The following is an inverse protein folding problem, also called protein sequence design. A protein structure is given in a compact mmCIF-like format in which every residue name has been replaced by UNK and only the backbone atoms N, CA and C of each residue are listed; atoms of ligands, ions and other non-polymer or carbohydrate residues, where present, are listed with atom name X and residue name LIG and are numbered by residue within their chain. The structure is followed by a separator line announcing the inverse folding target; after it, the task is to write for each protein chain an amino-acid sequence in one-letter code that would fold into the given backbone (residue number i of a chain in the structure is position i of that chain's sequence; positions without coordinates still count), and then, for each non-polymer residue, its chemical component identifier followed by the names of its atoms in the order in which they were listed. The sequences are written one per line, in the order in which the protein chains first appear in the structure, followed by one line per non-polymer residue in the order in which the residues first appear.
data_IF_828491914432
#
_entry.id   IF_828491914432
#
_cell.length_a   1.000
_cell.length_b   1.000
_cell.length_c   1.000
_cell.angle_alpha   90.00
_cell.angle_beta   90.00
_cell.angle_gamma   90.00
#
_symmetry.space_group_name_H-M   'P 1'
#
loop_
_entity.id
_entity.type
_entity.pdbx_description
1 polymer ?
#
# COMPACT_ATOMS: atom_id res chain seq x y z
N UNK A 1 0.44 13.89 -5.96
CA UNK A 1 0.66 15.04 -6.51
C UNK A 1 1.12 15.97 -7.65
N UNK A 2 2.24 15.45 -7.96
CA UNK A 2 2.44 16.23 -9.79
C UNK A 2 1.60 15.94 -10.96
N UNK A 3 0.93 14.97 -10.78
CA UNK A 3 -0.33 14.39 -12.03
C UNK A 3 -1.59 15.56 -11.16
N UNK A 4 -1.89 15.67 -10.25
CA UNK A 4 -3.37 16.07 -9.31
C UNK A 4 -3.17 17.82 -9.94
N UNK A 5 -1.80 18.25 -9.52
CA UNK A 5 -1.59 19.81 -10.28
C UNK A 5 -1.69 20.29 -11.84
N UNK A 6 -2.01 19.30 -12.83
CA UNK A 6 -2.36 19.80 -13.92
C UNK A 6 -3.97 19.49 -14.47
N UNK A 7 -4.84 19.20 -13.23
CA UNK A 7 -5.91 19.27 -13.11
C UNK A 7 -6.71 20.20 -11.87
N UNK A 8 -5.45 20.77 -11.10
CA UNK A 8 -6.17 21.81 -10.73
C UNK A 8 -4.91 21.93 -9.57
N UNK A 9 -4.92 22.98 -8.25
CA UNK A 9 -4.35 23.81 -7.56
C UNK A 9 -4.34 22.48 -6.46
N UNK A 10 -3.09 21.73 -6.59
CA UNK A 10 -2.24 20.43 -5.46
C UNK A 10 -1.47 21.22 -4.61
N UNK A 11 -1.58 21.29 -3.16
CA UNK A 11 -0.40 21.45 -2.10
C UNK A 11 -0.22 20.38 -1.65
N UNK A 12 1.18 20.13 -0.92
CA UNK A 12 1.44 19.19 -0.03
C UNK A 12 1.49 19.94 1.50
N UNK A 13 0.02 19.45 2.22
CA UNK A 13 0.03 19.94 3.26
C UNK A 13 1.15 19.45 4.72
N UNK A 14 1.50 18.37 4.22
CA UNK A 14 2.71 17.68 5.32
C UNK A 14 3.31 16.44 4.25
N UNK A 15 4.45 16.07 4.76
CA UNK A 15 5.52 15.65 4.18
C UNK A 15 6.24 15.11 5.35
N UNK A 16 7.21 13.77 5.02
CA UNK A 16 8.36 13.44 5.42
C UNK A 16 9.93 12.98 4.46
N UNK A 17 9.64 13.96 3.04
CA UNK A 17 10.05 13.61 2.46
C UNK A 17 11.68 14.27 3.34
N UNK A 18 11.74 14.99 4.61
CA UNK A 18 13.21 15.36 5.39
C UNK A 18 13.81 13.89 5.56
N UNK A 19 13.16 12.71 5.58
CA UNK A 19 13.50 11.86 6.64
C UNK A 19 13.90 10.25 5.19
N UNK A 20 13.41 10.61 4.32
CA UNK A 20 13.20 9.86 3.18
C UNK A 20 12.10 9.38 3.07
N UNK A 21 11.20 9.59 3.79
CA UNK A 21 9.72 9.33 4.10
C UNK A 21 9.63 7.54 4.78
N UNK A 22 10.39 7.97 5.87
CA UNK A 22 10.72 6.91 6.67
C UNK A 22 9.41 7.01 8.28
N UNK A 23 8.92 8.11 8.17
CA UNK A 23 7.47 8.43 8.69
C UNK A 23 6.42 9.09 8.19
N UNK A 24 5.58 8.80 9.19
CA UNK A 24 4.12 9.42 8.97
C UNK A 24 4.43 10.89 9.41
N UNK A 25 3.96 12.05 8.76
CA UNK A 25 3.93 12.98 9.54
C UNK A 25 2.80 12.91 10.62
N UNK A 26 2.81 13.99 11.68
CA UNK A 26 1.40 14.30 12.69
C UNK A 26 0.33 14.68 11.68
N UNK A 27 -0.51 14.05 11.80
CA UNK A 27 -1.73 14.70 10.76
C UNK A 27 -3.28 15.06 11.69
N UNK A 28 -2.78 15.07 13.19
CA UNK A 28 -3.93 15.71 13.80
C UNK A 28 -4.24 17.17 13.91
N UNK A 29 -3.56 17.56 13.49
CA UNK A 29 -4.24 19.15 13.55
C UNK A 29 -3.28 19.81 11.80
N UNK A 30 -3.77 19.64 10.96
CA UNK A 30 -2.79 19.82 9.99
C UNK A 30 -3.46 21.54 9.47
N UNK A 31 -2.69 22.51 8.70
CA UNK A 31 -2.81 23.72 8.32
C UNK A 31 -3.92 23.54 6.86
N UNK A 32 -5.20 23.20 6.49
CA UNK A 32 -5.57 23.04 5.52
C UNK A 32 -6.97 23.93 5.10
N UNK A 33 -6.55 24.89 4.13
CA UNK A 33 -7.50 25.60 3.54
C UNK A 33 -8.87 25.13 3.58
N UNK A 34 -9.92 26.25 3.85
CA UNK A 34 -11.25 25.47 3.91
C UNK A 34 -12.14 25.38 2.43
N UNK A 35 -11.40 25.95 1.46
CA UNK A 35 -11.81 25.81 0.22
C UNK A 35 -11.28 24.10 -0.67
N UNK A 36 -10.90 23.38 0.13
CA UNK A 36 -10.75 22.46 -0.50
C UNK A 36 -11.73 20.81 -1.07
N UNK A 37 -11.73 20.62 -2.38
CA UNK A 37 -12.45 19.82 -2.87
C UNK A 37 -12.25 18.08 -1.94
N UNK A 38 -10.64 17.91 -1.58
CA UNK A 38 -10.56 16.81 -1.03
C UNK A 38 -9.07 16.57 -0.55
N UNK A 39 -9.18 15.76 0.73
CA UNK A 39 -7.85 15.62 1.08
C UNK A 39 -7.32 14.43 0.46
N UNK A 40 -6.57 14.38 -0.11
CA UNK A 40 -5.64 12.64 -0.62
C UNK A 40 -4.35 12.13 0.73
N UNK A 41 -4.73 10.89 0.35
CA UNK A 41 -3.30 9.79 0.91
C UNK A 41 -2.92 8.38 0.27
N UNK A 42 -1.68 8.20 0.31
CA UNK A 42 -1.33 7.11 -0.32
C UNK A 42 -1.55 6.12 1.14
N UNK A 43 -2.53 5.49 1.31
CA UNK A 43 -2.33 4.90 2.98
C UNK A 43 -1.60 4.11 3.16
N UNK A 44 -1.07 3.21 2.33
CA UNK A 44 0.33 2.05 2.38
C UNK A 44 1.71 2.67 1.33
N UNK A 45 2.15 3.48 2.02
CA UNK A 45 3.36 3.61 1.29
C UNK A 45 3.86 1.83 0.59
N UNK A 46 3.87 2.00 -0.48
CA UNK A 46 4.78 0.37 -1.19
C UNK A 46 5.96 0.71 -1.37
N UNK A 47 6.42 1.61 -1.41
CA UNK A 47 7.99 2.02 -2.05
C UNK A 47 8.90 2.18 -1.05
N UNK A 48 8.27 2.93 0.29
CA UNK A 48 9.10 3.29 1.86
C UNK A 48 8.72 2.53 2.84
N UNK A 49 7.41 1.77 3.09
CA UNK A 49 6.71 0.81 3.97
C UNK A 49 6.38 1.95 4.84
N UNK A 50 5.55 2.50 4.67
CA UNK A 50 5.26 3.45 5.35
C UNK A 50 3.71 3.12 5.71
N UNK A 51 2.61 3.25 6.89
CA UNK A 51 1.13 3.08 6.40
C UNK A 51 0.74 3.78 7.83
N UNK A 52 -0.29 4.49 7.52
CA UNK A 52 -1.52 5.21 8.12
C UNK A 52 -1.72 4.37 9.25
N UNK A 53 -1.69 4.67 10.44
CA UNK A 53 -1.92 3.83 11.59
C UNK A 53 -3.63 4.98 12.24
N UNK A 54 -3.68 5.72 11.73
CA UNK A 54 -4.24 7.16 12.56
C UNK A 54 -5.27 7.91 10.97
N UNK A 55 -6.24 7.89 10.71
CA UNK A 55 -6.53 8.93 9.56
C UNK A 55 -6.00 10.63 9.98
N UNK A 56 -5.64 11.12 8.83
CA UNK A 56 -5.85 12.73 8.94
C UNK A 56 -7.02 13.30 9.54
N UNK A 57 -6.64 14.62 10.58
CA UNK A 57 -7.80 15.34 10.10
C UNK A 57 -8.13 16.08 9.25
N UNK A 58 -9.37 15.66 8.65
CA UNK A 58 -9.46 16.59 7.59
C UNK A 58 -10.23 17.54 7.57
N UNK A 59 -10.56 18.28 8.67
CA UNK A 59 -11.33 19.36 9.29
C UNK A 59 -12.70 19.17 8.37
N UNK A 60 -12.97 18.08 7.98
CA UNK A 60 -14.53 17.97 7.51
C UNK A 60 -14.89 17.67 5.94
N UNK A 61 -13.60 18.01 5.31
CA UNK A 61 -13.34 17.77 4.17
C UNK A 61 -13.15 16.29 3.32
N UNK A 62 -13.84 15.65 2.56
CA UNK A 62 -13.89 14.80 1.74
C UNK A 62 -12.30 14.01 2.11
N UNK A 63 -12.23 12.76 2.12
CA UNK A 63 -11.09 11.83 2.44
C UNK A 63 -11.11 10.90 1.19
N UNK A 64 -10.20 11.24 0.43
CA UNK A 64 -9.73 10.27 -0.83
C UNK A 64 -8.45 9.22 -0.27
N UNK A 65 -8.50 8.00 -0.69
CA UNK A 65 -7.44 7.10 -0.44
C UNK A 65 -7.18 6.29 -1.29
N UNK A 66 -6.02 6.00 -1.54
CA UNK A 66 -5.52 5.08 -2.46
C UNK A 66 -4.73 3.96 -1.20
N UNK A 67 -5.35 2.47 -1.35
CA UNK A 67 -5.27 1.75 -0.65
C UNK A 67 -4.53 0.67 -1.31
N UNK A 68 -4.60 0.83 -2.60
CA UNK A 68 -3.75 -0.29 -3.31
C UNK A 68 -2.73 -1.52 -2.76
N UNK A 69 -2.25 -1.27 -1.99
CA UNK A 69 -1.08 -1.76 -0.95
C UNK A 69 -1.36 -2.26 0.29
N UNK A 70 -2.23 -1.87 0.80
CA UNK A 70 -2.99 -2.52 1.57
C UNK A 70 -4.85 -2.61 1.36
N UNK A 71 -5.16 -3.13 0.50
CA UNK A 71 -6.33 -3.09 0.45
C UNK A 71 -7.07 -4.65 0.67
N UNK A 72 -8.38 -4.68 1.56
CA UNK A 72 -8.69 -5.84 2.15
C UNK A 72 -7.37 -6.58 3.82
N UNK A 73 -6.36 -6.04 3.94
CA UNK A 73 -5.54 -6.30 4.71
C UNK A 73 -6.16 -6.19 6.21
N UNK A 74 -7.05 -5.51 6.44
CA UNK A 74 -7.27 -5.63 7.93
C UNK A 74 -8.87 -4.73 7.58
N UNK A 75 -9.40 -4.78 8.74
CA UNK A 75 -10.79 -4.14 8.72
C UNK A 75 -10.87 -2.69 8.64
N UNK A 76 -11.89 -2.05 7.49
CA UNK A 76 -11.77 -0.38 7.07
C UNK A 76 -13.27 0.31 7.51
N UNK A 77 -13.28 1.45 7.86
CA UNK A 77 -14.70 1.86 8.40
C UNK A 77 -14.59 2.74 7.29
N UNK A 78 -15.11 2.53 6.24
CA UNK A 78 -15.71 2.89 5.20
C UNK A 78 -16.21 4.43 4.67
N UNK A 79 -16.91 4.31 5.72
CA UNK A 79 -17.78 5.51 6.34
C UNK A 79 -16.93 6.99 6.38
N UNK A 80 -16.40 6.57 6.61
CA UNK A 80 -14.56 7.48 6.90
C UNK A 80 -14.21 8.51 6.02
N UNK A 81 -14.34 7.92 4.26
CA UNK A 81 -14.04 8.51 3.48
C UNK A 81 -14.96 8.59 2.64
N UNK A 82 -14.87 9.66 1.66
CA UNK A 82 -15.84 9.94 0.61
C UNK A 82 -15.13 8.94 -0.76
N UNK A 83 -13.97 8.66 -1.11
CA UNK A 83 -13.40 7.73 -1.68
C UNK A 83 -12.09 6.70 -1.54
N UNK A 84 -12.71 5.72 -1.64
CA UNK A 84 -11.70 4.36 -1.49
C UNK A 84 -11.04 3.81 -2.76
N UNK A 85 -9.98 3.93 -3.57
CA UNK A 85 -9.83 3.18 -4.61
C UNK A 85 -8.40 2.28 -3.97
N UNK A 86 -8.29 0.98 -5.19
CA UNK A 86 -7.10 0.59 -5.03
C UNK A 86 -6.40 -0.49 -6.52
N UNK A 87 -5.90 -0.72 -7.36
CA UNK A 87 -5.43 -1.47 -7.94
C UNK A 87 -5.26 -3.06 -7.39
N UNK A 88 -5.87 -3.84 -7.63
CA UNK A 88 -6.13 -4.92 -7.30
C UNK A 88 -5.15 -5.61 -7.64
N UNK A 89 -3.84 -5.80 -8.29
CA UNK A 89 -2.98 -6.59 -8.84
C UNK A 89 -1.65 -6.75 -7.50
N UNK A 90 -1.89 -5.74 -6.24
CA UNK A 90 -0.74 -6.27 -4.77
C UNK A 90 -1.78 -7.27 -3.98
N UNK A 91 -2.70 -7.00 -3.61
CA UNK A 91 -3.21 -7.83 -3.02
C UNK A 91 -5.18 -8.44 -2.94
N UNK A 92 -5.53 -8.70 -4.28
CA UNK A 92 -6.77 -8.72 -4.28
C UNK A 92 -7.10 -9.54 -5.99
N UNK A 93 -6.21 -9.47 -6.82
CA UNK A 93 -6.64 -10.37 -7.81
C UNK A 93 -5.22 -9.60 -9.27
N UNK A 94 -5.50 -10.00 -10.21
CA UNK A 94 -4.20 -9.88 -11.51
C UNK A 94 -4.68 -8.15 -11.99
N UNK A 95 -3.24 -7.83 -12.38
CA UNK A 95 -3.34 -6.04 -12.89
C UNK A 95 -4.51 -6.11 -13.82
N UNK A 96 -5.21 -5.78 -14.22
CA UNK A 96 -5.99 -4.62 -15.07
C UNK A 96 -7.47 -4.50 -14.44
N UNK A 97 -7.39 -4.14 -12.99
CA UNK A 97 -8.73 -3.99 -12.40
C UNK A 97 -7.89 -3.01 -11.21
N UNK A 98 -9.18 -2.04 -11.16
CA UNK A 98 -9.38 -1.38 -10.26
C UNK A 98 -10.49 -1.11 -9.56
N UNK A 99 -10.90 -1.39 -8.19
CA UNK A 99 -11.87 -0.92 -7.33
C UNK A 99 -12.23 -0.08 -6.94
N UNK A 100 -13.18 1.06 -6.79
CA UNK A 100 -13.32 1.95 -6.23
C UNK A 100 -14.58 2.25 -5.40
N UNK A 101 -14.67 2.44 -4.50
CA UNK A 101 -16.07 2.64 -3.57
C UNK A 101 -16.08 4.50 -3.18
N UNK A 102 -16.99 4.40 -3.46
CA UNK A 102 -17.42 6.23 -3.40
C UNK A 102 -18.76 6.17 -3.22
N UNK A 103 -18.70 7.57 -1.61
CA UNK A 103 -19.74 7.90 -1.50
C UNK A 103 -21.25 8.22 -2.08
N UNK A 104 -22.37 8.04 -2.16
CA UNK A 104 -23.42 8.04 -3.82
C UNK A 104 -23.08 9.94 -3.97
N UNK A 105 -23.37 10.72 -2.51
CA UNK A 105 -23.31 12.34 -2.83
C UNK A 105 -22.23 12.29 -3.83
N UNK A 106 -21.16 12.25 -3.73
CA UNK A 106 -19.65 12.43 -4.86
C UNK A 106 -20.11 11.92 -6.31
N UNK A 107 -21.13 10.93 -6.78
CA UNK A 107 -21.10 10.60 -8.06
C UNK A 107 -22.37 11.49 -8.72
N UNK A 108 -21.74 12.55 -9.51
CA UNK A 108 -22.29 13.74 -9.83
C UNK A 108 -22.41 13.68 -11.32
N UNK A 109 -23.01 14.64 -11.83
CA UNK A 109 -22.80 15.09 -13.49
C UNK A 109 -22.30 16.43 -13.17
N UNK A 110 -21.69 16.89 -12.27
CA UNK A 110 -20.95 18.23 -12.17
C UNK A 110 -19.37 17.39 -12.71
N UNK A 111 -18.50 18.01 -13.73
CA UNK A 111 -17.44 17.45 -13.81
C UNK A 111 -16.53 18.40 -14.19
N UNK A 112 -15.22 18.53 -14.43
CA UNK A 112 -13.92 19.42 -14.85
C UNK A 112 -14.96 19.78 -16.23
N UNK A 113 -14.62 20.85 -17.08
CA UNK A 113 -15.09 20.80 -18.38
C UNK A 113 -13.77 19.95 -19.34
N UNK A 114 -14.52 19.26 -20.22
CA UNK A 114 -13.38 18.18 -21.20
C UNK A 114 -13.07 17.08 -20.61
N UNK A 115 -13.78 16.83 -19.29
CA UNK A 115 -13.40 15.22 -18.39
C UNK A 115 -13.61 14.17 -19.57
N UNK A 116 -13.23 13.27 -20.24
CA UNK A 116 -13.53 12.13 -20.71
C UNK A 116 -14.85 11.44 -20.05
N UNK A 117 -15.86 10.71 -20.84
CA UNK A 117 -16.75 10.11 -20.52
C UNK A 117 -16.13 8.61 -19.08
N UNK A 118 -15.15 7.97 -19.41
CA UNK A 118 -14.62 6.99 -18.81
C UNK A 118 -14.14 7.24 -17.92
N UNK A 119 -13.26 8.74 -17.44
CA UNK A 119 -13.44 9.12 -15.79
C UNK A 119 -14.46 10.39 -15.32
N UNK A 120 -15.38 9.94 -15.71
CA UNK A 120 -16.67 10.52 -15.16
C UNK A 120 -17.38 9.23 -13.68
N UNK A 121 -16.95 9.48 -12.70
CA UNK A 121 -18.04 8.30 -12.03
C UNK A 121 -19.29 7.94 -12.23
N UNK A 122 -20.02 8.68 -12.39
CA UNK A 122 -21.55 8.65 -12.88
C UNK A 122 -21.74 7.71 -14.08
N UNK A 123 -20.55 7.71 -15.16
CA UNK A 123 -20.78 6.87 -16.58
C UNK A 123 -20.95 5.42 -15.89
N UNK A 124 -20.01 4.93 -14.74
CA UNK A 124 -19.70 4.13 -14.20
C UNK A 124 -20.88 3.44 -13.48
N UNK A 125 -20.92 4.02 -12.68
CA UNK A 125 -22.28 4.24 -11.87
C UNK A 125 -23.86 3.60 -12.12
N UNK A 126 -23.92 4.59 -13.66
CA UNK A 126 -25.58 4.63 -14.15
C UNK A 126 -25.28 2.74 -14.89
N UNK A 127 -24.12 2.65 -14.87
CA UNK A 127 -24.63 1.40 -16.13
C UNK A 127 -23.65 -0.12 -15.30
N UNK A 128 -23.59 0.67 -14.03
CA UNK A 128 -23.53 -1.22 -13.02
C UNK A 128 -22.07 -1.47 -13.56
N UNK A 129 -20.96 -0.61 -13.89
CA UNK A 129 -19.53 -0.53 -14.06
C UNK A 129 -19.40 -1.72 -15.75
N UNK A 130 -20.79 -1.83 -16.29
CA UNK A 130 -20.60 -2.24 -17.52
C UNK A 130 -20.54 -1.07 -18.60
N UNK A 131 -20.37 0.03 -18.63
CA UNK A 131 -20.42 0.96 -19.60
C UNK A 131 -19.58 0.43 -21.20
N UNK A 132 -18.74 -0.15 -20.70
CA UNK A 132 -17.97 -1.10 -22.10
C UNK A 132 -17.54 -2.53 -21.65
N UNK A 133 -16.89 -3.25 -22.46
CA UNK A 133 -16.91 -4.77 -22.08
C UNK A 133 -15.70 -4.64 -20.81
N UNK A 134 -15.86 -5.72 -19.49
CA UNK A 134 -15.34 -5.43 -18.79
C UNK A 134 -13.55 -6.18 -18.69
N UNK A 135 -12.92 -6.65 -18.14
CA UNK A 135 -12.03 -7.07 -17.66
C UNK A 135 -12.31 -8.38 -17.12
N UNK A 136 -13.03 -9.24 -17.60
CA UNK A 136 -14.43 -10.54 -17.00
C UNK A 136 -12.92 -11.18 -16.31
N UNK A 137 -11.88 -11.71 -16.63
CA UNK A 137 -11.52 -12.80 -15.93
C UNK A 137 -10.48 -12.17 -14.77
N UNK A 138 -10.40 -10.60 -14.61
CA UNK A 138 -9.47 -10.05 -13.89
C UNK A 138 -10.82 -10.15 -12.52
N UNK A 139 -11.51 -9.93 -12.69
CA UNK A 139 -13.31 -9.73 -11.92
C UNK A 139 -13.56 -10.60 -11.50
N UNK A 140 -13.70 -11.68 -12.15
CA UNK A 140 -13.64 -13.14 -11.58
C UNK A 140 -12.57 -13.70 -11.00
N UNK A 141 -11.35 -14.00 -10.46
CA UNK A 141 -10.01 -13.58 -9.99
C UNK A 141 -10.08 -13.11 -8.71
N UNK A 142 -10.65 -11.68 -8.54
CA UNK A 142 -11.24 -11.07 -7.18
C UNK A 142 -11.98 -11.84 -7.09
N UNK A 143 -13.02 -11.87 -7.72
CA UNK A 143 -14.62 -12.84 -7.07
C UNK A 143 -14.16 -13.96 -6.23
N UNK A 144 -13.04 -15.23 -6.80
CA UNK A 144 -12.56 -15.65 -5.86
C UNK A 144 -11.64 -15.56 -4.86
N UNK A 145 -10.81 -14.38 -4.73
CA UNK A 145 -10.14 -13.90 -3.45
C UNK A 145 -10.99 -13.43 -2.36
N UNK A 146 -12.07 -12.56 -2.86
CA UNK A 146 -13.22 -12.20 -1.60
C UNK A 146 -13.29 -13.32 -0.95
N UNK A 147 -14.03 -14.81 -2.06
CA UNK A 147 -14.33 -15.92 -1.16
C UNK A 147 -13.08 -16.90 -0.37
N UNK A 148 -12.00 -16.28 -0.75
CA UNK A 148 -11.18 -17.14 -0.15
C UNK A 148 -11.19 -16.53 1.59
N UNK A 149 -10.59 -15.30 1.69
CA UNK A 149 -10.71 -14.04 2.66
C UNK A 149 -11.68 -14.50 3.90
N UNK A 150 -13.51 -14.40 2.93
CA UNK A 150 -14.45 -14.82 3.74
C UNK A 150 -13.77 -16.09 4.40
N UNK A 151 -13.85 -17.40 3.53
CA UNK A 151 -13.25 -18.94 4.42
C UNK A 151 -12.27 -18.60 5.44
N UNK A 152 -11.32 -17.70 5.12
CA UNK A 152 -10.16 -17.59 6.13
C UNK A 152 -10.42 -16.86 7.57
N UNK A 153 -11.97 -16.52 7.53
CA UNK A 153 -12.58 -15.96 8.55
C UNK A 153 -12.77 -14.47 8.61
N UNK A 154 -12.29 -14.01 7.18
CA UNK A 154 -12.81 -12.03 7.34
C UNK A 154 -11.60 -11.40 7.79
N UNK A 155 -11.31 -10.02 7.49
CA UNK A 155 -10.71 -9.34 7.57
C UNK A 155 -9.99 -8.97 8.97
N UNK A 156 -10.23 -9.25 10.07
CA UNK A 156 -9.96 -9.39 11.37
C UNK A 156 -9.11 -10.49 11.37
N UNK A 157 -9.35 -11.68 11.16
CA UNK A 157 -8.22 -12.91 11.06
C UNK A 157 -6.92 -12.86 10.31
N UNK A 158 -7.56 -11.94 9.06
CA UNK A 158 -6.51 -11.45 8.21
C UNK A 158 -5.30 -10.61 8.73
N UNK A 159 -5.92 -9.53 9.31
CA UNK A 159 -5.06 -8.62 9.91
C UNK A 159 -4.14 -9.16 10.90
N UNK A 160 -4.89 -10.48 11.78
CA UNK A 160 -3.66 -11.10 12.75
C UNK A 160 -2.84 -11.68 12.10
N UNK A 161 -2.98 -12.52 10.88
CA UNK A 161 -1.99 -13.43 10.38
C UNK A 161 -1.01 -12.35 9.68
N UNK A 162 -1.29 -11.26 9.39
CA UNK A 162 -0.74 -10.26 8.29
C UNK A 162 0.05 -9.25 10.03
N UNK A 163 0.08 -9.13 10.95
CA UNK A 163 0.82 -8.76 11.98
C UNK A 163 1.52 -9.75 12.38
N UNK A 164 1.29 -10.93 12.59
CA UNK A 164 2.44 -13.08 12.78
C UNK A 164 3.22 -11.99 11.99
N UNK A 165 2.98 -12.19 10.54
CA UNK A 165 4.28 -12.84 9.52
C UNK A 165 5.17 -11.39 9.39
N UNK A 166 4.33 -10.03 9.39
CA UNK A 166 5.09 -8.93 9.87
C UNK A 166 6.53 -8.67 11.10
N UNK A 167 5.79 -8.92 12.05
CA UNK A 167 6.39 -9.18 13.36
C UNK A 167 7.46 -10.12 13.23
N UNK A 168 7.87 -11.19 12.68
CA UNK A 168 8.55 -12.36 12.70
C UNK A 168 9.69 -11.38 11.62
N UNK A 169 9.69 -10.66 10.90
CA UNK A 169 10.24 -10.40 9.98
C UNK A 169 10.90 -8.83 10.59
N UNK A 170 10.24 -8.25 11.03
CA UNK A 170 10.83 -6.98 11.83
C UNK A 170 11.37 -7.09 13.20
N UNK A 171 11.15 -8.26 14.01
CA UNK A 171 11.99 -8.82 15.40
C UNK A 171 13.10 -9.25 15.06
N UNK A 172 13.71 -9.41 14.15
CA UNK A 172 14.63 -9.56 13.50
C UNK A 172 14.92 -8.60 12.65
N UNK A 173 14.44 -8.10 12.01
CA UNK A 173 15.40 -6.50 11.49
C UNK A 173 15.82 -5.54 12.62
N UNK A 174 15.40 -5.51 13.94
CA UNK A 174 15.22 -4.26 14.95
C UNK A 174 16.70 -5.27 16.15
N UNK A 175 16.73 -6.34 15.64
CA UNK A 175 18.16 -6.85 16.62
C UNK A 175 19.26 -7.47 15.63
N UNK A 176 18.95 -7.68 14.56
CA UNK A 176 20.06 -7.68 13.26
C UNK A 176 21.08 -7.18 13.63
N UNK A 177 22.38 -6.93 13.41
CA UNK A 177 23.69 -6.23 13.47
C UNK A 177 23.88 -5.68 11.74
N UNK A 178 23.49 -6.07 11.04
CA UNK A 178 23.66 -5.92 9.57
C UNK A 178 22.44 -5.63 8.67
N UNK A 179 21.18 -5.95 9.02
CA UNK A 179 19.81 -5.57 8.35
C UNK A 179 19.61 -4.36 9.05
N UNK A 180 18.90 -3.47 8.35
CA UNK A 180 18.09 -2.63 9.05
C UNK A 180 16.71 -1.85 8.51
N UNK A 181 15.75 -1.99 9.21
CA UNK A 181 14.41 -1.66 8.40
C UNK A 181 14.77 0.15 8.35
N UNK A 182 13.83 0.09 7.41
CA UNK A 182 14.36 1.85 7.40
C UNK A 182 12.78 2.83 8.08
N UNK A 183 11.75 2.30 8.38
CA UNK A 183 10.72 2.82 8.74
C UNK A 183 10.77 2.95 10.49
N UNK A 184 9.97 3.93 11.22
CA UNK A 184 9.90 4.00 12.39
C UNK A 184 9.12 3.20 12.71
N UNK A 185 9.35 2.27 13.95
CA UNK A 185 8.36 1.20 14.14
C UNK A 185 6.64 1.62 14.68
N UNK A 186 6.66 2.76 14.64
CA UNK A 186 4.79 3.39 14.81
C UNK A 186 4.24 3.34 12.98
N UNK A 187 5.09 3.53 12.54
CA UNK A 187 4.77 3.58 11.33
C UNK A 187 5.05 2.32 10.13
N UNK A 188 5.51 1.37 10.30
CA UNK A 188 5.67 0.00 9.80
C UNK A 188 4.20 -0.60 9.08
N UNK A 189 4.96 -0.92 7.22
CA UNK A 189 3.63 -1.37 6.86
C UNK A 189 3.65 -2.69 7.39
N UNK A 190 2.21 -3.49 7.13
CA UNK A 190 2.30 -4.92 7.00
C UNK A 190 2.61 -5.55 6.24
N UNK A 191 2.47 -4.73 4.97
CA UNK A 191 2.60 -5.45 3.47
C UNK A 191 3.83 -5.36 2.62
N UNK A 192 4.78 -4.43 3.10
CA UNK A 192 6.05 -3.49 2.41
C UNK A 192 6.71 -3.56 3.31
N UNK A 193 7.75 -4.16 3.33
CA UNK A 193 9.00 -4.08 5.05
C UNK A 193 10.17 -3.78 3.46
N UNK A 194 10.73 -2.31 3.24
CA UNK A 194 11.71 -2.14 3.02
C UNK A 194 12.58 -1.97 4.14
N UNK A 195 14.20 -2.46 3.54
CA UNK A 195 15.43 -2.57 4.46
C UNK A 195 16.73 -2.94 3.62
N UNK A 196 17.89 -2.44 4.34
CA UNK A 196 19.04 -1.86 4.17
C UNK A 196 19.97 -2.62 4.54
N UNK A 197 21.62 -2.98 3.85
CA UNK A 197 22.39 -3.42 4.59
C UNK A 197 23.45 -2.13 5.76
N UNK A 198 23.44 -0.65 4.32
CA UNK A 198 24.00 0.42 4.32
C UNK A 198 25.31 0.18 3.69
N UNK A 199 25.45 -0.66 2.84
CA UNK A 199 26.43 -0.90 1.79
C UNK A 199 25.44 -1.73 0.27
N UNK A 200 26.05 -0.67 -0.57
CA UNK A 200 24.99 -1.13 -1.86
C UNK A 200 25.59 -2.18 -2.27
N UNK A 201 26.99 -2.73 -2.38
CA UNK A 201 27.66 -3.84 -2.63
C UNK A 201 27.11 -4.86 -2.11
N UNK A 202 27.27 -5.27 -0.92
CA UNK A 202 26.35 -5.98 0.01
C UNK A 202 24.76 -6.37 -0.10
N UNK A 203 23.97 -5.28 -0.48
CA UNK A 203 22.67 -5.26 -0.84
C UNK A 203 22.78 -6.05 -2.19
N UNK A 204 23.55 -6.00 -3.28
CA UNK A 204 23.18 -6.24 -4.18
C UNK A 204 23.57 -7.72 -4.45
N UNK A 205 24.67 -7.92 -3.36
CA UNK A 205 25.37 -9.62 -2.78
C UNK A 205 23.90 -10.30 -2.49
N UNK A 206 23.42 -9.46 -1.40
CA UNK A 206 22.18 -10.35 -0.94
C UNK A 206 21.16 -10.56 -1.70
N UNK A 207 20.69 -9.40 -2.71
CA UNK A 207 19.71 -10.08 -4.20
C UNK A 207 19.99 -11.06 -4.72
N UNK A 208 21.02 -10.80 -5.30
CA UNK A 208 21.89 -12.26 -6.01
C UNK A 208 21.65 -13.18 -5.41
N UNK A 209 22.16 -13.60 -4.36
CA UNK A 209 22.11 -15.25 -3.51
C UNK A 209 20.33 -15.43 -3.24
N UNK A 210 20.21 -14.46 -2.32
CA UNK A 210 18.70 -14.76 -2.05
C UNK A 210 17.90 -14.93 -3.63
N UNK A 211 18.03 -14.74 -5.19
CA UNK A 211 17.38 -15.13 -6.07
C UNK A 211 17.93 -16.50 -6.32
N UNK A 212 18.86 -16.65 -5.88
CA UNK A 212 19.44 -18.17 -6.67
C UNK A 212 19.02 -18.76 -4.97
N UNK A 213 18.63 -18.54 -4.54
CA UNK A 213 18.21 -19.62 -3.60
C UNK A 213 16.17 -19.61 -3.53
N UNK A 214 15.98 -18.99 -4.63
CA UNK A 214 14.57 -18.92 -4.77
C UNK A 214 13.51 -17.62 -4.22
N UNK A 215 13.96 -16.68 -3.46
CA UNK A 215 13.68 -15.31 -2.98
C UNK A 215 13.51 -14.70 -4.15
N UNK A 216 12.39 -14.30 -4.54
CA UNK A 216 12.32 -13.76 -5.74
C UNK A 216 11.79 -12.08 -5.47
N UNK A 217 11.96 -10.94 -6.46
CA UNK A 217 11.55 -9.69 -6.28
C UNK A 217 11.77 -9.01 -4.64
N UNK A 218 13.30 -9.32 -4.11
CA UNK A 218 13.42 -8.44 -3.14
C UNK A 218 14.54 -7.66 -3.27
N UNK A 219 14.92 -7.33 -4.34
CA UNK A 219 14.96 -5.64 -4.73
C UNK A 219 14.30 -4.94 -4.57
N UNK A 220 14.70 -3.42 -3.81
CA UNK A 220 14.12 -2.71 -3.28
C UNK A 220 13.56 -1.38 -4.76
N UNK A 221 12.78 -0.83 -4.58
CA UNK A 221 12.51 -0.01 -5.54
C UNK A 221 13.91 0.69 -6.42
N UNK A 222 13.71 1.03 -7.54
CA UNK A 222 14.67 1.33 -8.04
C UNK A 222 15.06 3.08 -8.01
N UNK A 223 14.25 4.19 -6.98
CA UNK A 223 14.37 5.28 -6.38
C UNK A 223 15.01 5.09 -5.14
N UNK A 224 14.76 3.68 -4.22
CA UNK A 224 15.26 3.95 -3.15
C UNK A 224 16.49 3.12 -3.11
N UNK A 225 16.96 2.11 -3.74
CA UNK A 225 17.58 0.73 -2.96
C UNK A 225 17.27 -0.02 -2.25
N UNK A 226 18.64 -0.99 -1.93
CA UNK A 226 18.23 -1.89 -0.57
C UNK A 226 16.91 -3.13 -1.45
N UNK A 227 16.46 -3.35 0.10
CA UNK A 227 15.86 -4.65 -0.28
C UNK A 227 14.24 -4.14 -0.25
N UNK A 228 13.37 -4.69 -0.49
CA UNK A 228 12.00 -5.00 0.08
C UNK A 228 11.03 -6.41 -0.14
N UNK A 229 11.11 -6.73 1.27
CA UNK A 229 10.03 -7.95 1.39
C UNK A 229 8.92 -6.94 1.10
N UNK A 230 7.85 -7.58 -0.15
CA UNK A 230 6.45 -7.54 -0.13
C UNK A 230 5.47 -9.02 0.35
N UNK A 231 5.31 -9.13 1.71
CA UNK A 231 4.53 -9.73 1.94
C UNK A 231 3.20 -9.90 2.85
N UNK A 232 2.06 -9.66 1.32
CA UNK A 232 0.69 -9.40 1.10
C UNK A 232 -0.09 -10.35 1.75
N UNK A 233 -1.06 -10.43 1.61
CA UNK A 233 -2.10 -11.27 2.34
C UNK A 233 -1.96 -12.75 1.82
N UNK A 234 -1.34 -13.53 0.53
CA UNK A 234 -1.69 -14.48 -0.09
C UNK A 234 0.24 -14.47 0.39
N UNK A 235 1.17 -14.31 0.92
CA UNK A 235 2.08 -14.88 1.37
C UNK A 235 1.89 -15.87 2.94
N UNK A 236 2.30 -16.42 2.43
CA UNK A 236 1.99 -17.77 4.25
C UNK A 236 3.13 -17.20 4.84
N UNK A 237 2.84 -17.22 6.15
CA UNK A 237 3.91 -17.20 7.27
C UNK A 237 4.99 -18.38 7.08
N UNK A 238 5.92 -19.20 6.72
CA UNK A 238 6.76 -20.10 6.34
C UNK A 238 7.62 -19.62 5.41
N UNK A 239 7.01 -18.54 4.19
CA UNK A 239 7.17 -17.53 3.35
C UNK A 239 8.84 -16.58 4.32
N UNK A 240 7.61 -16.21 5.03
CA UNK A 240 8.64 -14.76 5.75
C UNK A 240 9.54 -15.33 6.57
N UNK A 241 9.60 -16.51 7.40
CA UNK A 241 10.39 -17.49 8.30
C UNK A 241 11.57 -18.01 7.43
N UNK A 242 11.15 -18.80 6.50
CA UNK A 242 12.56 -19.20 5.34
C UNK A 242 13.34 -17.85 4.75
N UNK A 243 12.30 -16.35 4.88
CA UNK A 243 13.50 -15.53 4.79
C UNK A 243 14.50 -14.93 5.70
N UNK A 244 13.82 -14.71 6.83
CA UNK A 244 14.48 -14.77 8.43
C UNK A 244 15.98 -16.22 8.38
N UNK A 245 15.71 -16.96 8.03
CA UNK A 245 16.49 -18.00 8.00
C UNK A 245 17.60 -18.08 7.04
N UNK A 246 16.98 -17.50 6.08
CA UNK A 246 18.01 -16.88 4.85
C UNK A 246 19.40 -15.63 5.53
N UNK A 247 18.03 -14.60 5.72
CA UNK A 247 19.01 -13.53 6.47
C UNK A 247 19.98 -13.42 7.18
N UNK A 248 19.40 -14.44 8.36
CA UNK A 248 20.97 -14.76 9.73
C UNK A 248 21.48 -15.50 9.42
N UNK A 249 21.22 -16.77 8.34
CA UNK A 249 22.47 -17.35 7.51
C UNK A 249 23.40 -16.27 6.86
N UNK A 250 23.23 -15.30 6.06
CA UNK A 250 24.14 -14.35 5.31
C UNK A 250 24.42 -13.43 6.52
N UNK A 251 23.51 -12.73 7.52
CA UNK A 251 24.31 -12.48 8.26
C UNK A 251 25.89 -12.94 8.99
N UNK A 252 25.82 -13.95 9.38
CA UNK A 252 26.77 -14.55 9.86
C UNK A 252 27.95 -14.89 8.97
N UNK A 253 27.42 -15.05 8.07
CA UNK A 253 28.82 -15.26 6.40
C UNK A 253 29.09 -13.67 6.22
N UNK A 254 28.95 -12.66 6.35
CA UNK A 254 29.38 -11.32 5.95
C UNK A 254 29.15 -10.28 6.84
N UNK A 255 28.71 -10.02 8.33
CA UNK A 255 29.21 -9.09 9.59
C UNK A 255 30.28 -9.54 10.09
#
# INVERSE_FOLDING_TARGET
FQEAGRYGDAQAVASSADKTFSYIPDCSDLDIPDDLDYVYICENNTIYGTKYKKLPNTKGHTLVADVSSCFLSEPVDVTKYGVIYGGVQKNVGPAGVVIVIIREDLITEDTLPGTPTMLKYKTHADADSLYNTPPCYGIYICGKVFKWLKKMGGLSVMKERNEEKAKILYDFLDQSKLFKGTVVPEDRSLMNVPFVTGDADLDAKFVKEATEAGFVNLKGHRTVGGMRASIYNAMPKEGVEKLVEFMKKFEEENA
#
